data_IF_524317174068
#
_entry.id   IF_524317174068
#
_cell.length_a   1.000
_cell.length_b   1.000
_cell.length_c   1.000
_cell.angle_alpha   90.00
_cell.angle_beta   90.00
_cell.angle_gamma   90.00
#
_symmetry.space_group_name_H-M   'P 1'
#
loop_
_entity.id
_entity.type
_entity.pdbx_description
1 polymer ?
#
# COMPACT_ATOMS: atom_id res chain seq x y z
N UNK A 1 17.64 1.97 9.29
CA UNK A 1 18.68 1.04 9.85
C UNK A 1 17.53 -0.55 9.36
N UNK A 2 18.39 -1.14 8.54
CA UNK A 2 18.34 -2.23 8.01
C UNK A 2 17.21 -3.55 8.99
N UNK A 3 17.66 -3.54 9.99
CA UNK A 3 17.39 -3.99 11.39
C UNK A 3 15.91 -3.70 11.71
N UNK A 4 15.57 -2.32 11.76
CA UNK A 4 14.02 -1.77 12.25
C UNK A 4 13.57 -2.13 10.55
N UNK A 5 13.65 -2.02 9.36
CA UNK A 5 13.16 -2.50 8.45
C UNK A 5 12.19 -4.13 8.17
N UNK A 6 13.75 -4.85 8.41
CA UNK A 6 12.88 -5.95 9.02
C UNK A 6 12.53 -6.88 9.84
N UNK A 7 12.28 -6.15 11.54
CA UNK A 7 11.21 -6.09 12.20
C UNK A 7 9.84 -5.90 11.96
N UNK A 8 10.36 -4.26 11.43
CA UNK A 8 8.74 -4.01 10.89
C UNK A 8 8.28 -4.70 9.68
N UNK A 9 8.75 -5.38 8.49
CA UNK A 9 7.99 -5.90 7.82
C UNK A 9 7.47 -7.02 7.92
N UNK A 10 8.05 -8.39 8.91
CA UNK A 10 7.64 -8.86 9.67
C UNK A 10 6.20 -8.67 10.67
N UNK A 11 6.61 -8.05 11.41
CA UNK A 11 5.12 -7.77 12.11
C UNK A 11 4.02 -6.64 10.97
N UNK A 12 4.19 -6.15 10.18
CA UNK A 12 3.07 -6.23 8.96
C UNK A 12 2.56 -7.45 8.27
N UNK A 13 3.27 -8.20 7.56
CA UNK A 13 3.47 -9.09 7.28
C UNK A 13 2.53 -10.34 8.40
N UNK A 14 2.41 -10.36 9.54
CA UNK A 14 2.08 -11.07 10.84
C UNK A 14 0.81 -10.12 10.71
N UNK A 15 0.46 -8.78 10.79
CA UNK A 15 -0.73 -8.48 10.72
C UNK A 15 -1.75 -9.25 9.35
N UNK A 16 -1.66 -8.50 8.48
CA UNK A 16 -1.68 -9.50 6.87
C UNK A 16 -2.22 -10.61 6.96
N UNK A 17 -0.97 -11.69 7.74
CA UNK A 17 -1.87 -12.86 7.95
C UNK A 17 -3.01 -13.37 8.92
N UNK A 18 -3.60 -12.08 9.93
CA UNK A 18 -4.24 -12.09 10.54
C UNK A 18 -3.53 -12.97 12.38
N UNK A 19 -2.41 -13.05 12.04
CA UNK A 19 -1.33 -13.63 13.30
C UNK A 19 -1.46 -12.68 14.48
N UNK A 20 -1.36 -10.99 13.88
CA UNK A 20 -1.40 -10.14 14.72
C UNK A 20 -2.68 -9.01 14.99
N UNK A 21 -3.08 -8.28 15.86
CA UNK A 21 -3.63 -6.95 15.79
C UNK A 21 -2.60 -6.08 15.57
N UNK A 22 -3.73 -4.90 14.73
CA UNK A 22 -3.01 -3.53 14.71
C UNK A 22 -2.30 -2.64 16.14
N UNK A 23 -3.01 -2.83 17.31
CA UNK A 23 -2.55 -2.77 18.50
C UNK A 23 -1.52 -3.58 18.99
N UNK A 24 -1.12 -4.43 19.11
CA UNK A 24 -0.03 -5.20 19.08
C UNK A 24 0.89 -4.96 18.43
N UNK A 25 0.92 -4.79 17.45
CA UNK A 25 1.96 -4.44 16.24
C UNK A 25 2.83 -2.90 16.57
N UNK A 26 1.94 -2.32 17.43
CA UNK A 26 2.47 -1.14 17.62
C UNK A 26 3.03 -0.80 18.70
N UNK A 27 2.77 -1.80 19.87
CA UNK A 27 3.34 -1.89 21.26
C UNK A 27 4.72 -3.30 20.68
N UNK A 28 4.62 -3.61 20.09
CA UNK A 28 5.74 -4.84 19.64
C UNK A 28 6.59 -4.37 19.38
N UNK A 29 6.76 -3.01 17.90
CA UNK A 29 8.01 -2.72 16.92
C UNK A 29 8.50 -2.19 17.60
N UNK A 30 9.15 -1.37 18.36
CA UNK A 30 10.28 -0.64 18.64
C UNK A 30 11.18 -1.99 20.04
N UNK A 31 9.66 -2.32 20.71
CA UNK A 31 10.71 -3.71 21.50
C UNK A 31 11.10 -4.73 21.06
N UNK A 32 10.66 -5.43 19.59
CA UNK A 32 11.58 -6.09 18.61
C UNK A 32 12.47 -5.41 17.96
N UNK A 33 12.77 -4.51 17.94
CA UNK A 33 13.56 -3.45 17.59
C UNK A 33 15.23 -3.37 18.40
N UNK A 34 14.18 -3.26 19.57
CA UNK A 34 15.45 -3.09 20.48
C UNK A 34 16.30 -4.21 21.06
N UNK A 35 15.33 -5.50 21.26
CA UNK A 35 15.51 -6.76 21.65
C UNK A 35 16.81 -7.18 20.10
N UNK A 36 16.64 -6.86 18.97
CA UNK A 36 17.28 -7.08 17.77
C UNK A 36 18.40 -6.32 18.13
N UNK A 37 18.57 -5.22 18.42
CA UNK A 37 20.25 -4.38 18.72
C UNK A 37 20.75 -4.71 19.79
N UNK A 38 19.75 -5.80 20.69
CA UNK A 38 20.67 -5.98 22.24
C UNK A 38 20.55 -4.66 23.30
N UNK A 39 19.82 -4.03 22.80
CA UNK A 39 19.39 -2.75 23.72
C UNK A 39 18.25 -3.16 24.65
N UNK A 40 18.49 -2.82 26.23
CA UNK A 40 17.51 -2.98 27.07
C UNK A 40 16.35 -1.94 26.92
N UNK A 41 15.10 -2.39 27.02
CA UNK A 41 13.90 -1.69 26.86
C UNK A 41 13.84 -0.36 27.96
N UNK A 42 13.63 -1.06 28.76
CA UNK A 42 13.04 0.16 30.01
C UNK A 42 12.23 0.48 30.00
N UNK A 43 10.92 0.55 29.30
CA UNK A 43 9.65 1.42 28.89
C UNK A 43 10.24 2.14 27.40
N UNK A 44 10.82 2.31 26.82
CA UNK A 44 11.58 3.09 25.94
C UNK A 44 10.59 2.82 24.33
N UNK A 45 10.86 1.14 24.56
CA UNK A 45 9.70 1.12 23.30
C UNK A 45 8.62 1.92 23.23
N UNK A 46 7.84 2.02 24.07
CA UNK A 46 6.40 2.55 23.86
C UNK A 46 6.43 4.23 23.54
N UNK A 47 7.43 4.82 24.41
CA UNK A 47 8.14 6.34 23.97
C UNK A 47 8.30 6.30 22.47
N UNK A 48 9.27 5.18 22.07
CA UNK A 48 10.05 5.38 20.83
C UNK A 48 8.75 5.46 19.30
N UNK A 49 8.15 4.40 20.30
CA UNK A 49 6.35 4.38 18.87
C UNK A 49 5.62 5.80 18.81
N UNK A 50 4.91 6.36 19.91
CA UNK A 50 4.93 7.49 20.04
C UNK A 50 5.64 8.59 19.64
N UNK A 51 6.81 9.07 20.08
CA UNK A 51 7.20 9.79 19.10
C UNK A 51 7.55 9.60 17.82
N UNK A 52 7.67 8.01 17.34
CA UNK A 52 7.80 7.64 15.83
C UNK A 52 6.66 8.10 14.56
N UNK A 53 5.30 7.31 15.29
CA UNK A 53 4.15 8.42 14.98
C UNK A 53 4.05 9.32 14.98
N UNK A 54 4.51 10.46 16.16
CA UNK A 54 4.08 11.86 15.54
C UNK A 54 4.93 12.28 14.94
N UNK A 55 6.53 11.67 14.22
CA UNK A 55 7.24 12.03 13.46
C UNK A 55 6.22 12.10 12.08
N UNK A 56 6.40 10.77 12.15
CA UNK A 56 5.31 10.22 10.55
C UNK A 56 4.05 10.95 10.36
N UNK A 57 3.56 11.71 11.14
CA UNK A 57 1.92 12.55 10.60
C UNK A 57 2.86 13.83 10.54
N UNK A 58 3.82 13.94 11.20
CA UNK A 58 4.74 15.66 10.56
C UNK A 58 5.44 15.87 9.72
N UNK A 59 5.89 14.62 8.79
CA UNK A 59 6.37 14.26 7.51
C UNK A 59 5.65 13.42 5.88
N UNK A 60 4.84 14.20 5.11
CA UNK A 60 4.73 14.17 4.33
C UNK A 60 5.16 14.54 2.93
N UNK A 61 6.32 14.08 2.72
CA UNK A 61 6.95 13.94 1.70
C UNK A 61 6.83 12.80 0.55
N UNK A 62 6.32 13.19 -0.60
CA UNK A 62 5.97 12.87 -1.62
C UNK A 62 7.37 12.43 -2.73
N UNK A 63 7.03 11.09 -2.70
CA UNK A 63 7.80 10.62 -3.87
C UNK A 63 8.36 11.62 -5.26
N UNK A 64 9.15 11.51 -5.78
CA UNK A 64 9.49 12.44 -7.23
C UNK A 64 8.29 12.33 -8.12
N UNK A 65 7.55 12.88 -8.59
CA UNK A 65 7.09 13.17 -9.58
C UNK A 65 5.87 12.88 -9.65
N UNK A 66 5.06 12.25 -7.76
CA UNK A 66 3.98 11.66 -7.47
C UNK A 66 2.43 12.84 -7.44
N UNK A 67 2.93 13.96 -7.23
CA UNK A 67 2.03 15.05 -7.36
C UNK A 67 1.48 15.10 -8.80
N UNK A 68 2.32 15.14 -9.83
CA UNK A 68 2.22 15.38 -11.39
C UNK A 68 1.58 14.03 -12.07
N UNK A 69 2.16 12.95 -11.20
CA UNK A 69 1.04 11.35 -11.55
C UNK A 69 -0.69 11.71 -10.88
N UNK A 70 -0.78 12.11 -9.80
CA UNK A 70 -2.18 12.57 -9.35
C UNK A 70 -3.17 13.25 -10.07
N UNK A 71 -2.68 14.52 -10.24
CA UNK A 71 -3.02 15.61 -11.32
C UNK A 71 -3.62 14.95 -12.71
N UNK A 72 -2.70 14.43 -13.66
CA UNK A 72 -2.87 13.73 -14.56
C UNK A 72 -3.78 12.43 -15.12
N UNK A 73 -3.91 11.83 -13.47
CA UNK A 73 -4.80 10.30 -13.41
C UNK A 73 -5.75 10.98 -13.16
N UNK A 74 -6.20 12.00 -11.79
CA UNK A 74 -7.36 12.39 -11.90
C UNK A 74 -8.36 13.04 -12.62
N UNK A 75 -7.79 13.47 -14.04
CA UNK A 75 -8.59 13.84 -14.75
C UNK A 75 -9.61 12.20 -15.97
N UNK A 76 -8.55 11.23 -15.95
CA UNK A 76 -9.33 10.39 -16.20
C UNK A 76 -9.84 9.10 -15.67
N UNK A 77 -9.45 9.09 -14.21
CA UNK A 77 -9.96 8.42 -13.45
C UNK A 77 -10.18 8.82 -11.63
N UNK A 78 -11.25 7.55 -11.03
CA UNK A 78 -11.42 7.91 -10.05
C UNK A 78 -10.74 7.11 -8.93
N UNK A 79 -10.37 8.47 -8.01
CA UNK A 79 -8.60 8.26 -7.43
C UNK A 79 -9.27 7.96 -5.93
N UNK A 80 -8.59 6.80 -5.35
CA UNK A 80 -9.08 6.53 -3.92
C UNK A 80 -7.79 6.07 -3.15
N UNK A 81 -7.31 6.35 -2.03
CA UNK A 81 -6.91 5.95 -1.14
C UNK A 81 -7.30 4.40 -0.38
N UNK A 82 -6.69 3.59 -0.14
CA UNK A 82 -6.80 2.61 0.45
C UNK A 82 -5.54 2.18 1.81
N UNK A 83 -5.28 2.26 3.51
CA UNK A 83 -4.50 2.28 3.97
C UNK A 83 -4.63 1.40 5.62
N UNK A 84 -3.48 0.91 5.02
CA UNK A 84 -3.91 0.03 6.61
C UNK A 84 -2.90 0.44 7.77
N UNK A 85 -2.48 2.32 7.59
CA UNK A 85 -1.94 2.99 8.82
C UNK A 85 -2.91 3.25 9.54
N UNK A 86 -2.14 4.08 10.80
CA UNK A 86 -3.04 4.79 12.00
C UNK A 86 -3.67 6.01 10.92
N UNK A 87 -5.15 6.22 12.06
CA UNK A 87 -6.00 6.98 10.99
C UNK A 87 -5.36 8.44 11.58
N UNK A 88 -4.78 9.10 12.58
CA UNK A 88 -4.11 10.72 12.64
C UNK A 88 -3.22 10.44 12.02
N UNK A 89 -2.26 9.46 11.79
CA UNK A 89 -1.11 9.50 11.23
C UNK A 89 -1.19 9.68 9.74
N UNK A 90 -2.02 9.09 8.85
CA UNK A 90 -2.62 9.01 7.51
C UNK A 90 -3.12 9.80 6.97
N UNK A 91 -4.10 10.45 8.16
CA UNK A 91 -4.72 11.63 7.89
C UNK A 91 -3.88 13.41 8.07
N UNK A 92 -3.37 13.16 8.58
CA UNK A 92 -2.40 14.36 8.90
C UNK A 92 -1.40 14.38 7.26
N UNK A 93 -0.65 13.18 7.07
CA UNK A 93 -0.11 13.11 6.13
C UNK A 93 -0.77 13.60 4.65
N UNK A 94 -1.83 12.62 4.25
CA UNK A 94 -2.68 13.19 3.04
C UNK A 94 -2.77 14.68 3.25
N UNK A 95 -3.38 14.93 4.25
CA UNK A 95 -3.76 16.61 4.36
C UNK A 95 -2.53 17.63 3.92
N UNK A 96 -1.38 17.55 4.93
CA UNK A 96 -0.23 18.02 4.38
C UNK A 96 0.48 17.87 3.76
N UNK A 97 0.73 16.47 2.93
CA UNK A 97 1.11 16.55 1.26
C UNK A 97 0.28 17.32 0.35
N UNK A 98 -0.60 17.76 0.06
CA UNK A 98 -1.70 18.18 -0.24
C UNK A 98 -2.07 17.08 -1.42
N UNK A 99 -2.14 16.08 -1.45
CA UNK A 99 -2.73 14.86 -2.37
C UNK A 99 -4.49 14.39 -1.98
N UNK A 100 -4.67 15.28 -0.75
CA UNK A 100 -6.25 14.76 -0.66
C UNK A 100 -7.26 14.98 -1.93
N UNK A 101 -7.04 17.09 -2.38
CA UNK A 101 -7.26 17.34 -3.78
C UNK A 101 -7.64 16.55 -4.20
N UNK A 102 -6.39 15.58 -5.46
CA UNK A 102 -7.07 14.15 -6.03
C UNK A 102 -7.64 13.36 -5.44
N UNK A 103 -8.66 13.00 -4.47
CA UNK A 103 -8.76 12.20 -4.55
C UNK A 103 -10.21 11.90 -4.02
N UNK A 104 -11.19 10.88 -4.65
CA UNK A 104 -12.56 10.78 -4.79
C UNK A 104 -12.67 9.99 -3.35
N UNK A 105 -12.23 9.55 -2.41
CA UNK A 105 -12.30 8.71 -1.56
C UNK A 105 -10.91 8.67 -0.23
N UNK A 106 -10.95 8.66 0.72
CA UNK A 106 -9.80 7.67 1.86
C UNK A 106 -10.56 7.08 2.45
N UNK A 107 -9.83 5.80 2.58
CA UNK A 107 -10.45 4.85 3.35
C UNK A 107 -8.91 4.30 4.02
N UNK A 108 -9.10 4.58 5.72
CA UNK A 108 -8.44 4.07 6.78
C UNK A 108 -8.77 2.85 7.14
N UNK A 109 -8.22 1.48 6.94
CA UNK A 109 -8.83 0.39 7.81
C UNK A 109 -9.38 0.17 8.92
N UNK A 110 -8.96 1.33 10.23
CA UNK A 110 -9.16 1.74 11.48
C UNK A 110 -11.12 2.05 11.60
N UNK A 111 -11.21 2.96 10.28
CA UNK A 111 -12.43 3.64 10.17
C UNK A 111 -13.56 2.44 9.41
N UNK A 112 -12.80 1.92 8.53
CA UNK A 112 -13.68 0.97 7.93
C UNK A 112 -14.48 -0.55 8.71
N UNK A 113 -12.91 -0.39 9.67
CA UNK A 113 -13.50 -2.17 10.30
C UNK A 113 -13.09 -3.48 9.81
N UNK A 114 -11.81 -3.20 8.51
CA UNK A 114 -11.53 -4.35 7.32
C UNK A 114 -10.42 -3.69 7.26
N UNK A 115 -9.38 -4.26 6.96
CA UNK A 115 -7.97 -4.45 6.60
C UNK A 115 -7.62 -5.07 5.47
N UNK A 116 -6.64 -4.38 4.75
CA UNK A 116 -6.01 -5.30 3.82
C UNK A 116 -5.22 -6.32 4.34
N UNK A 117 -5.50 -7.59 3.32
CA UNK A 117 -5.34 -7.93 2.57
C UNK A 117 -6.99 -8.99 2.48
N UNK A 118 -7.89 -8.25 3.28
CA UNK A 118 -9.24 -8.45 3.40
C UNK A 118 -9.98 -7.91 2.07
N UNK A 119 -10.74 -8.72 1.08
CA UNK A 119 -11.79 -8.30 0.03
C UNK A 119 -12.52 -6.82 0.85
N UNK A 120 -13.11 -7.46 2.17
CA UNK A 120 -13.99 -6.50 2.78
C UNK A 120 -13.71 -5.04 2.85
N UNK A 121 -12.82 -4.77 2.62
CA UNK A 121 -12.36 -3.33 2.97
C UNK A 121 -12.40 -2.71 1.20
N UNK A 122 -11.70 -3.50 0.60
CA UNK A 122 -12.28 -3.08 -1.21
C UNK A 122 -13.66 -2.86 -1.37
N UNK A 123 -14.37 -4.04 -1.24
CA UNK A 123 -15.72 -4.15 -1.16
C UNK A 123 -16.27 -2.92 -0.65
N UNK A 124 -16.48 -2.42 0.74
CA UNK A 124 -16.83 -1.22 1.33
C UNK A 124 -16.43 0.35 0.30
N UNK A 125 -15.33 0.29 -0.07
CA UNK A 125 -14.44 0.77 -1.46
C UNK A 125 -15.55 1.21 -2.53
N UNK A 126 -15.46 0.10 -2.86
CA UNK A 126 -15.98 -0.09 -4.23
C UNK A 126 -17.90 0.53 -4.48
N UNK A 127 -18.68 0.19 -3.20
CA UNK A 127 -19.94 0.38 -2.77
C UNK A 127 -19.54 1.72 -2.96
N UNK A 128 -19.06 2.29 -1.66
CA UNK A 128 -19.01 3.72 -1.66
C UNK A 128 -18.68 4.99 -3.17
N UNK A 129 -17.65 4.50 -3.43
CA UNK A 129 -17.74 4.78 -4.88
C UNK A 129 -18.88 4.58 -6.16
N UNK A 130 -19.77 3.87 -6.05
CA UNK A 130 -20.52 3.17 -6.93
C UNK A 130 -19.99 2.50 -7.82
N UNK A 131 -18.43 1.69 -7.75
CA UNK A 131 -18.73 0.67 -8.41
C UNK A 131 -18.50 -0.30 -8.98
N UNK A 132 -19.32 -0.66 -10.10
CA UNK A 132 -19.73 -2.02 -9.84
C UNK A 132 -18.85 -2.83 -10.98
N UNK A 133 -17.85 -2.51 -12.33
CA UNK A 133 -17.14 -2.84 -13.10
C UNK A 133 -16.34 -3.34 -12.56
N UNK A 134 -15.35 -4.05 -11.79
CA UNK A 134 -13.82 -4.87 -11.28
C UNK A 134 -13.01 -4.59 -12.14
N UNK A 135 -12.99 -5.07 -13.38
CA UNK A 135 -12.52 -5.10 -14.22
C UNK A 135 -11.98 -4.03 -15.09
N UNK A 136 -12.53 -2.87 -14.44
CA UNK A 136 -12.24 -1.13 -14.72
C UNK A 136 -11.35 -0.85 -13.80
N UNK A 137 -10.86 -1.72 -12.49
CA UNK A 137 -10.48 -1.28 -10.98
C UNK A 137 -8.99 -1.61 -11.03
N UNK A 138 -7.96 -0.60 -11.22
CA UNK A 138 -6.36 -1.11 -10.66
C UNK A 138 -6.13 -0.73 -9.04
N UNK A 139 -6.22 -1.84 -7.96
CA UNK A 139 -5.03 -1.70 -7.09
C UNK A 139 -3.85 -1.20 -7.47
N UNK A 140 -2.77 0.11 -6.77
CA UNK A 140 -1.72 -0.07 -7.27
C UNK A 140 -1.02 0.07 -5.93
N UNK A 141 -0.41 -0.48 -5.45
CA UNK A 141 0.34 -0.46 -4.22
C UNK A 141 2.21 -1.72 -4.06
N UNK A 142 2.74 -0.84 -3.12
CA UNK A 142 4.20 -1.88 -2.95
C UNK A 142 3.90 -2.58 -1.54
N UNK A 143 3.53 -3.45 -1.56
CA UNK A 143 3.01 -4.41 -0.76
C UNK A 143 2.03 -5.60 -1.04
N UNK A 144 2.72 -6.65 -1.40
CA UNK A 144 2.45 -7.81 -2.25
C UNK A 144 1.82 -8.75 -1.46
N UNK A 145 1.71 -8.69 -0.11
CA UNK A 145 0.74 -9.32 0.23
C UNK A 145 -0.84 -8.63 1.03
N UNK A 146 -0.09 -7.23 1.35
CA UNK A 146 -1.50 -6.30 1.82
C UNK A 146 -2.14 -5.55 0.32
N UNK A 147 -1.29 -5.43 -0.88
CA UNK A 147 -1.74 -4.28 -1.45
C UNK A 147 -2.46 -5.88 -2.78
N UNK A 148 -1.63 -6.05 -3.28
CA UNK A 148 -1.57 -7.05 -4.63
C UNK A 148 -2.41 -8.44 -3.83
N UNK A 149 -2.47 -9.23 -2.58
CA UNK A 149 -2.82 -10.07 -2.92
C UNK A 149 -4.23 -9.95 -2.30
N UNK A 150 -4.63 -8.35 -1.35
CA UNK A 150 -5.69 -7.86 -1.03
C UNK A 150 -6.57 -7.47 -2.42
N UNK A 151 -5.92 -6.91 -3.32
CA UNK A 151 -6.86 -5.98 -4.34
C UNK A 151 -7.04 -7.99 -5.76
N UNK A 152 -6.76 -9.07 -5.63
CA UNK A 152 -6.49 -9.99 -6.27
C UNK A 152 -7.93 -10.43 -5.34
N UNK A 153 -8.30 -10.89 -3.65
CA UNK A 153 -9.09 -11.56 -3.32
C UNK A 153 -10.52 -10.34 -3.59
N UNK A 154 -10.27 -9.04 -3.91
CA UNK A 154 -10.97 -8.43 -4.26
C UNK A 154 -11.56 -8.56 -6.20
N UNK A 155 -11.21 -9.67 -6.26
CA UNK A 155 -11.05 -9.51 -7.77
C UNK A 155 -11.10 -8.67 -8.90
N UNK A 156 -9.71 -7.55 -8.36
CA UNK A 156 -9.28 -6.19 -8.81
C UNK A 156 -8.12 -6.79 -9.93
N UNK A 157 -7.72 -5.87 -10.85
CA UNK A 157 -6.42 -6.07 -11.71
C UNK A 157 -5.36 -5.18 -10.60
N UNK A 158 -4.02 -5.36 -10.23
CA UNK A 158 -3.04 -5.36 -9.27
C UNK A 158 -1.69 -5.25 -10.18
N UNK A 159 -1.37 -3.94 -9.86
CA UNK A 159 -0.19 -3.15 -10.08
C UNK A 159 0.68 -2.85 -8.84
N UNK A 160 2.04 -4.06 -8.86
CA UNK A 160 3.35 -3.98 -7.73
C UNK A 160 3.86 -2.56 -8.06
N UNK A 161 3.97 -1.36 -7.50
CA UNK A 161 4.79 0.04 -7.36
C UNK A 161 6.20 -0.88 -6.71
N UNK A 162 7.02 -1.67 -7.47
CA UNK A 162 8.56 -1.91 -7.30
C UNK A 162 9.70 -0.66 -7.28
N UNK A 163 9.49 0.47 -6.84
CA UNK A 163 10.79 0.97 -7.14
C UNK A 163 12.13 0.78 -6.90
N UNK A 164 12.46 -0.18 -5.96
CA UNK A 164 13.39 -0.62 -5.27
C UNK A 164 13.76 -1.59 -6.51
N UNK A 165 13.05 -2.36 -7.22
CA UNK A 165 13.36 -3.50 -8.35
C UNK A 165 13.59 -5.03 -7.27
N UNK A 166 12.82 -4.96 -5.88
CA UNK A 166 12.87 -6.16 -5.28
C UNK A 166 12.70 -7.33 -6.20
N UNK A 167 13.40 -8.37 -5.27
CA UNK A 167 13.17 -9.25 -5.74
C UNK A 167 11.91 -10.00 -5.41
N UNK A 168 10.79 -10.95 -6.41
CA UNK A 168 9.54 -11.44 -6.02
C UNK A 168 9.37 -12.61 -5.51
N UNK A 169 10.00 -13.10 -4.10
CA UNK A 169 9.92 -13.89 -3.44
C UNK A 169 8.34 -15.29 -3.29
N UNK A 170 7.29 -14.40 -3.03
CA UNK A 170 6.61 -14.75 -3.19
C UNK A 170 5.51 -15.24 -4.06
N UNK A 171 4.32 -16.12 -3.57
CA UNK A 171 3.54 -16.66 -4.55
C UNK A 171 2.50 -15.90 -5.44
N UNK A 172 2.69 -14.65 -4.85
CA UNK A 172 1.83 -13.37 -5.57
C UNK A 172 1.88 -13.19 -6.64
N UNK A 173 1.36 -13.01 -7.81
CA UNK A 173 1.77 -12.43 -9.31
C UNK A 173 0.84 -11.50 -9.09
N UNK A 174 1.20 -10.31 -8.88
CA UNK A 174 0.51 -9.27 -9.60
C UNK A 174 0.20 -8.71 -11.21
N UNK A 175 -0.44 -8.63 -11.76
CA UNK A 175 -1.02 -8.40 -13.37
C UNK A 175 0.20 -7.58 -13.97
N UNK A 176 0.37 -6.18 -12.77
CA UNK A 176 1.55 -5.15 -13.31
C UNK A 176 2.76 -5.36 -12.55
N UNK A 177 3.47 -5.17 -13.14
CA UNK A 177 4.70 -4.28 -12.11
C UNK A 177 5.56 -3.10 -12.63
N UNK A 178 5.75 -2.30 -12.48
CA UNK A 178 6.38 -0.83 -12.37
C UNK A 178 7.13 -0.56 -11.14
N UNK A 179 8.42 0.36 -12.04
CA UNK A 179 9.36 1.54 -11.50
C UNK A 179 8.82 2.89 -11.32
N UNK A 180 8.14 3.50 -11.68
CA UNK A 180 7.75 4.64 -12.11
C UNK A 180 6.38 5.19 -11.97
N UNK A 181 5.58 6.52 -12.24
CA UNK A 181 4.60 6.59 -12.40
C UNK A 181 4.48 6.92 -13.96
N UNK A 182 5.55 7.34 -14.58
CA UNK A 182 5.19 6.99 -15.78
C UNK A 182 4.72 5.66 -16.41
N UNK A 183 5.01 4.67 -15.79
CA UNK A 183 4.94 3.28 -16.36
C UNK A 183 3.23 3.38 -16.03
N UNK A 184 2.89 3.52 -14.50
CA UNK A 184 1.43 3.90 -14.52
C UNK A 184 0.38 4.51 -15.09
N UNK A 185 1.05 5.61 -15.90
CA UNK A 185 0.62 6.57 -16.30
C UNK A 185 0.17 5.74 -18.36
N UNK A 186 1.04 5.52 -18.81
CA UNK A 186 0.89 4.01 -19.97
C UNK A 186 0.10 3.15 -19.16
N UNK A 187 -0.01 2.23 -18.32
CA UNK A 187 -1.00 1.49 -17.70
C UNK A 187 -2.55 1.95 -17.92
N UNK A 188 -2.57 3.06 -17.16
CA UNK A 188 -4.05 3.64 -17.52
C UNK A 188 -4.10 4.60 -19.09
N UNK A 189 -3.73 4.92 -19.53
CA UNK A 189 -4.16 5.95 -20.93
C UNK A 189 -3.80 5.47 -22.04
N UNK A 190 -2.77 3.87 -22.11
CA UNK A 190 -2.53 3.39 -22.95
C UNK A 190 -2.75 2.05 -23.41
N UNK A 191 -3.37 1.53 -23.03
CA UNK A 191 -3.36 0.23 -22.36
C UNK A 191 -3.52 -0.99 -23.96
N UNK A 192 -3.46 -0.49 -24.56
CA UNK A 192 -3.03 -1.16 -25.66
C UNK A 192 -1.48 -1.42 -26.56
N UNK A 193 -1.10 -0.51 -25.95
CA UNK A 193 0.30 -0.64 -25.96
C UNK A 193 1.42 -1.29 -25.29
N UNK A 194 1.25 -1.67 -24.04
CA UNK A 194 1.54 -2.73 -22.94
C UNK A 194 2.21 -3.34 -23.86
N UNK A 195 2.25 -4.13 -24.91
CA UNK A 195 2.79 -5.34 -25.11
C UNK A 195 4.24 -5.03 -25.78
N UNK A 196 4.44 -3.44 -25.85
CA UNK A 196 5.77 -3.36 -26.54
C UNK A 196 6.63 -2.18 -25.63
N UNK A 197 5.79 -2.48 -24.05
CA UNK A 197 6.67 -1.57 -23.17
C UNK A 197 7.46 -2.84 -22.23
N UNK A 198 8.33 -3.24 -22.20
CA UNK A 198 8.57 -4.49 -21.13
C UNK A 198 8.39 -4.68 -19.61
N UNK A 199 7.18 -3.71 -19.92
CA UNK A 199 5.88 -4.22 -18.52
C UNK A 199 6.06 -5.75 -18.76
N UNK A 200 5.93 -6.56 -17.68
CA UNK A 200 6.22 -7.96 -17.52
C UNK A 200 4.58 -8.29 -17.64
N UNK A 201 4.37 -8.20 -18.37
CA UNK A 201 2.53 -8.57 -18.69
C UNK A 201 2.43 -10.13 -18.66
N UNK A 202 2.62 -10.94 -17.43
CA UNK A 202 2.75 -12.17 -17.27
C UNK A 202 1.17 -12.86 -17.51
N UNK A 203 0.67 -13.26 -18.83
CA UNK A 203 -0.22 -13.76 -19.30
C UNK A 203 0.10 -15.42 -18.96
N UNK A 204 -0.59 -15.97 -18.42
CA UNK A 204 -1.01 -17.28 -18.08
C UNK A 204 -0.51 -17.69 -19.90
N UNK A 205 0.29 -18.92 -19.49
CA UNK A 205 0.38 -20.00 -20.58
C UNK A 205 0.04 -20.73 -19.52
N UNK A 206 -0.98 -21.33 -19.97
CA UNK A 206 -1.92 -22.50 -19.52
C UNK A 206 -2.13 -22.84 -21.17
N UNK A 207 -1.26 -23.77 -21.70
CA UNK A 207 -1.25 -24.47 -22.79
C UNK A 207 -0.32 -25.70 -22.40
N UNK A 208 -0.61 -26.93 -22.03
CA UNK A 208 -0.20 -28.29 -22.18
C UNK A 208 -0.47 -28.79 -21.18
#
# INVERSE_FOLDING_TARGET
CEIYHAVNRELWDALAKGQLTKPKLFQQRFGRFMKAMDLPDNGKAVQMNDRYEELLSTHADLLPGALTALEELSEVATLAIVSNGAVMVQEARIRDSGIERYMDGVYISEKVGAAKPSAKLFEHVLKDLGITNRSRVLMVGDDLLADIKGGQNAGLDTCWFNLKNEENKSNIHPKFEIGSYDDLYKIVMEPEELENIGVRNRRHSNEA
#
